data_IF_847945900669
#
_entry.id   IF_847945900669
#
_cell.length_a   1.000
_cell.length_b   1.000
_cell.length_c   1.000
_cell.angle_alpha   90.00
_cell.angle_beta   90.00
_cell.angle_gamma   90.00
#
_symmetry.space_group_name_H-M   'P 1'
#
loop_
_entity.id
_entity.type
_entity.pdbx_description
1 polymer ?
#
# COMPACT_ATOMS: atom_id res chain seq x y z
N UNK A 1 10.28 -1.93 -10.64
CA UNK A 1 10.36 -3.20 -11.63
C UNK A 1 9.61 -4.12 -11.03
N UNK A 2 9.19 -5.51 -11.85
CA UNK A 2 7.89 -5.95 -11.20
C UNK A 2 8.48 -7.15 -11.72
N UNK A 3 8.02 -8.32 -10.94
CA UNK A 3 7.90 -9.95 -11.18
C UNK A 3 6.25 -10.32 -11.54
N UNK A 4 6.42 -11.35 -12.51
CA UNK A 4 5.61 -11.65 -12.82
C UNK A 4 4.92 -13.17 -11.79
N UNK A 5 4.07 -13.24 -10.65
CA UNK A 5 3.92 -14.19 -9.98
C UNK A 5 3.19 -15.13 -10.24
N UNK A 6 4.10 -16.32 -10.15
CA UNK A 6 3.54 -18.06 -10.61
C UNK A 6 2.16 -17.85 -9.57
N UNK A 7 1.00 -18.08 -10.13
CA UNK A 7 -0.33 -18.12 -9.01
C UNK A 7 -0.30 -19.84 -8.69
N UNK A 8 0.62 -20.64 -9.37
CA UNK A 8 0.35 -22.30 -8.87
C UNK A 8 0.98 -22.23 -7.36
N UNK A 9 2.26 -21.53 -7.12
CA UNK A 9 2.90 -21.54 -6.21
C UNK A 9 2.28 -20.24 -5.09
N UNK A 10 1.80 -19.80 -5.49
CA UNK A 10 1.49 -18.82 -4.37
C UNK A 10 0.16 -18.90 -3.15
N UNK A 11 0.53 -18.85 -2.25
CA UNK A 11 -0.03 -19.02 -0.99
C UNK A 11 -1.28 -18.40 -0.47
N UNK A 12 -1.46 -17.50 -1.29
CA UNK A 12 -2.90 -17.04 -1.45
C UNK A 12 -3.74 -17.22 -2.78
N UNK A 13 -3.23 -18.29 -3.26
CA UNK A 13 -4.08 -18.80 -4.82
C UNK A 13 -5.51 -19.15 -4.53
N UNK A 14 -5.69 -19.72 -3.47
CA UNK A 14 -7.84 -20.06 -3.21
C UNK A 14 -8.31 -18.34 -2.75
N UNK A 15 -7.39 -17.56 -1.93
CA UNK A 15 -7.83 -16.63 -1.78
C UNK A 15 -8.52 -16.01 -3.10
N UNK A 16 -7.90 -15.65 -3.75
CA UNK A 16 -7.49 -14.77 -4.83
C UNK A 16 -8.73 -15.29 -5.74
N UNK A 17 -8.77 -16.54 -6.27
CA UNK A 17 -9.69 -17.32 -6.99
C UNK A 17 -10.53 -17.33 -6.72
N UNK A 18 -11.01 -17.16 -5.22
CA UNK A 18 -12.75 -16.99 -4.65
C UNK A 18 -12.65 -15.63 -4.95
N UNK A 19 -12.15 -14.57 -4.24
CA UNK A 19 -12.72 -12.74 -4.32
C UNK A 19 -12.34 -12.64 -6.16
N UNK A 20 -11.73 -13.18 -6.97
CA UNK A 20 -11.47 -12.92 -8.21
C UNK A 20 -12.68 -12.96 -9.44
N UNK A 21 -13.78 -13.62 -8.91
CA UNK A 21 -14.87 -13.92 -9.37
C UNK A 21 -16.13 -12.98 -8.94
N UNK A 22 -15.47 -12.30 -7.79
CA UNK A 22 -16.94 -11.13 -7.84
C UNK A 22 -16.98 -9.90 -8.51
N UNK A 23 -18.05 -9.10 -8.39
CA UNK A 23 -17.74 -7.83 -9.07
C UNK A 23 -17.65 -6.61 -8.50
N UNK A 24 -17.21 -6.93 -6.59
CA UNK A 24 -16.61 -5.42 -6.16
C UNK A 24 -15.96 -6.37 -5.18
N UNK A 25 -14.40 -6.82 -5.55
CA UNK A 25 -13.83 -7.93 -4.68
C UNK A 25 -12.74 -6.85 -3.85
N UNK A 26 -13.14 -5.54 -3.30
CA UNK A 26 -12.69 -4.91 -2.44
C UNK A 26 -13.64 -4.20 -1.00
N UNK A 27 -12.88 -3.88 0.10
CA UNK A 27 -13.03 -3.48 1.56
C UNK A 27 -12.54 -2.54 1.55
N UNK A 28 -13.54 -1.55 2.67
CA UNK A 28 -12.54 -0.43 3.31
C UNK A 28 -12.94 -0.69 4.80
N UNK A 29 -11.73 0.00 5.28
CA UNK A 29 -11.19 -0.20 6.66
C UNK A 29 -10.41 0.95 7.35
N UNK A 30 -10.99 1.36 8.70
CA UNK A 30 -10.88 2.81 9.13
C UNK A 30 -9.74 2.52 11.00
N UNK A 31 -9.13 3.46 10.88
CA UNK A 31 -8.55 2.63 12.23
C UNK A 31 -7.63 4.38 12.63
N UNK A 32 -7.40 4.33 14.22
CA UNK A 32 -6.85 5.65 14.72
C UNK A 32 -5.87 5.32 14.99
N UNK A 33 -4.47 6.29 14.45
CA UNK A 33 -3.38 5.75 14.82
C UNK A 33 -2.58 7.04 15.15
N UNK A 34 -1.82 6.62 16.45
CA UNK A 34 -1.13 7.74 17.49
C UNK A 34 -0.25 8.31 16.54
N UNK A 35 -0.23 9.75 16.43
CA UNK A 35 0.73 10.28 15.34
C UNK A 35 1.91 11.11 16.79
N UNK A 36 1.38 11.44 17.98
CA UNK A 36 2.08 12.61 18.67
C UNK A 36 3.61 12.01 18.69
N UNK A 37 4.53 11.03 18.24
CA UNK A 37 5.86 11.19 17.94
C UNK A 37 6.61 11.56 17.06
N UNK A 38 5.45 11.78 16.14
CA UNK A 38 5.69 11.87 14.66
C UNK A 38 5.73 13.68 14.62
N UNK A 39 4.45 14.11 15.52
CA UNK A 39 4.01 15.89 15.46
C UNK A 39 5.29 16.22 16.45
N UNK A 40 6.36 15.95 17.64
CA UNK A 40 7.20 16.16 18.38
C UNK A 40 8.63 16.53 17.07
N UNK A 41 9.16 15.16 16.50
CA UNK A 41 9.52 15.44 15.38
C UNK A 41 9.25 16.40 14.60
N UNK A 42 8.55 16.75 13.77
CA UNK A 42 8.36 17.58 12.99
C UNK A 42 8.65 18.93 13.21
N UNK A 43 7.76 19.22 14.47
CA UNK A 43 8.10 19.91 15.52
C UNK A 43 8.88 20.75 15.63
N UNK A 44 10.76 20.25 15.95
CA UNK A 44 11.51 19.78 16.35
C UNK A 44 12.50 20.26 15.49
N UNK A 45 12.53 19.69 14.53
CA UNK A 45 13.20 19.76 13.21
C UNK A 45 12.49 20.60 12.07
N UNK A 46 11.30 21.38 12.42
CA UNK A 46 10.91 22.21 11.61
C UNK A 46 10.53 21.68 9.66
N UNK A 47 10.07 20.45 10.09
CA UNK A 47 9.21 19.52 9.16
C UNK A 47 8.17 19.99 8.75
N UNK A 48 7.44 19.57 7.73
CA UNK A 48 5.47 19.62 7.37
C UNK A 48 5.35 18.12 7.72
N UNK A 49 4.64 18.46 8.87
CA UNK A 49 3.88 17.03 9.46
C UNK A 49 3.19 16.10 8.12
N UNK A 50 2.90 16.77 6.96
CA UNK A 50 2.02 16.03 5.86
C UNK A 50 3.25 15.63 5.08
N UNK A 51 4.09 16.14 4.92
CA UNK A 51 5.00 15.10 3.94
C UNK A 51 5.63 14.38 4.84
N UNK A 52 5.65 14.30 6.06
CA UNK A 52 6.33 13.53 7.16
C UNK A 52 5.52 12.58 7.50
N UNK A 53 4.18 12.03 7.51
CA UNK A 53 3.26 11.24 7.80
C UNK A 53 3.51 10.09 6.10
N UNK A 54 3.16 10.94 5.19
CA UNK A 54 2.96 10.60 3.48
C UNK A 54 4.37 9.60 3.68
N UNK A 55 5.68 10.42 4.12
CA UNK A 55 6.37 9.35 3.25
C UNK A 55 6.41 7.92 4.60
N UNK A 56 6.23 8.48 5.36
CA UNK A 56 6.25 6.95 6.65
C UNK A 56 5.24 6.35 6.31
N UNK A 57 3.87 6.62 5.42
CA UNK A 57 2.55 5.38 4.94
C UNK A 57 3.23 5.13 3.58
N UNK A 58 3.75 5.55 3.14
CA UNK A 58 4.64 4.93 1.53
C UNK A 58 5.39 4.39 2.43
N UNK A 59 6.36 4.51 2.91
CA UNK A 59 7.35 2.97 3.61
C UNK A 59 6.83 1.84 4.08
N UNK A 60 5.50 2.32 4.63
CA UNK A 60 4.76 0.88 5.22
C UNK A 60 4.18 0.25 4.17
N UNK A 61 3.66 1.10 3.41
CA UNK A 61 2.77 0.05 2.36
C UNK A 61 3.93 -0.62 1.05
N UNK A 62 5.42 0.25 1.18
CA UNK A 62 6.13 -0.37 0.29
C UNK A 62 6.69 -1.79 1.03
N UNK A 63 6.84 -1.76 2.62
CA UNK A 63 7.29 -2.81 3.39
C UNK A 63 6.19 -4.10 3.48
N UNK A 64 4.95 -3.66 3.90
CA UNK A 64 3.98 -4.97 3.33
C UNK A 64 3.69 -5.35 1.89
N UNK A 65 4.18 -6.49 1.65
CA UNK A 65 4.08 -6.92 0.36
C UNK A 65 2.70 -7.51 -0.36
N UNK A 66 1.70 -7.59 0.85
CA UNK A 66 1.01 -7.57 0.27
C UNK A 66 0.09 -6.87 -0.72
N UNK A 67 0.43 -5.29 -0.30
CA UNK A 67 -0.04 -3.81 -0.91
C UNK A 67 0.49 -3.77 -2.88
N UNK A 68 1.71 -4.63 -2.50
CA UNK A 68 2.42 -4.26 -4.07
C UNK A 68 1.38 -5.36 -4.89
N UNK A 69 0.84 -6.19 -5.04
CA UNK A 69 0.16 -6.93 -6.28
C UNK A 69 -0.86 -6.24 -6.45
N UNK A 70 -0.65 -6.11 -7.40
CA UNK A 70 -1.58 -5.51 -9.06
C UNK A 70 -2.33 -6.69 -9.99
N UNK A 71 -3.16 -6.78 -10.53
CA UNK A 71 -3.60 -7.25 -11.77
C UNK A 71 -4.21 -6.76 -12.64
N UNK A 72 -2.99 -7.13 -13.34
CA UNK A 72 -3.71 -6.21 -14.69
C UNK A 72 -3.32 -7.30 -16.31
N UNK A 73 -3.94 -7.33 -17.56
CA UNK A 73 -3.97 -8.00 -17.98
C UNK A 73 -4.54 -9.30 -17.67
N UNK A 74 -5.10 -9.46 -16.70
CA UNK A 74 -5.27 -11.23 -16.01
C UNK A 74 -3.57 -11.59 -15.34
N UNK A 75 -3.04 -10.71 -15.83
CA UNK A 75 -1.58 -11.48 -14.89
C UNK A 75 -1.57 -10.54 -13.76
N UNK A 76 -1.16 -11.67 -12.27
CA UNK A 76 -0.72 -11.23 -11.11
C UNK A 76 0.87 -10.54 -11.18
N UNK A 77 1.26 -9.15 -10.94
CA UNK A 77 2.22 -8.20 -10.80
C UNK A 77 2.87 -8.49 -9.21
N UNK A 78 3.96 -8.67 -9.30
CA UNK A 78 4.12 -8.10 -7.98
C UNK A 78 5.40 -7.05 -8.12
N UNK A 79 4.93 -5.59 -7.69
CA UNK A 79 6.01 -4.77 -7.60
C UNK A 79 7.07 -4.92 -6.63
N UNK A 80 8.19 -4.19 -6.81
CA UNK A 80 9.17 -4.43 -5.76
C UNK A 80 9.29 -2.90 -5.26
N UNK A 81 8.57 -1.82 -5.91
CA UNK A 81 8.43 -0.49 -5.11
C UNK A 81 7.09 0.00 -5.95
N UNK A 82 6.43 0.97 -4.88
CA UNK A 82 5.03 1.85 -5.25
C UNK A 82 5.86 3.15 -4.50
N UNK A 83 5.18 3.67 -5.45
CA UNK A 83 4.86 5.29 -5.36
C UNK A 83 3.70 5.90 -5.23
N UNK A 84 3.70 6.56 -3.85
CA UNK A 84 2.46 7.21 -3.46
C UNK A 84 2.41 8.30 -4.09
N UNK A 85 0.50 8.73 -4.57
CA UNK A 85 0.66 9.88 -5.29
C UNK A 85 -0.57 10.48 -4.22
N UNK A 86 -0.33 12.19 -3.86
CA UNK A 86 -1.22 12.35 -3.05
C UNK A 86 -1.87 14.35 -4.04
N UNK A 87 -3.15 14.28 -3.59
CA UNK A 87 -3.42 15.60 -4.02
C UNK A 87 -3.12 16.53 -3.14
N UNK A 88 -2.55 17.49 -3.66
CA UNK A 88 -1.46 19.31 -2.86
C UNK A 88 -3.05 19.89 -3.65
N UNK A 89 -3.75 20.26 -2.35
CA UNK A 89 -4.47 21.61 -2.34
C UNK A 89 -3.90 23.07 -2.26
N UNK A 90 -3.85 24.03 -3.05
CA UNK A 90 -3.37 24.98 -2.81
C UNK A 90 -4.56 26.28 -2.31
#
# INVERSE_FOLDING_TARGET
MYTILNINSWKRKEHFEFFKAFDQPYFGMETKVDISKAYQICKANNWSLFLYYHFLSQKAVNQTEAFRYRLIQDEVRLYEHLHVNTNMFR
#
